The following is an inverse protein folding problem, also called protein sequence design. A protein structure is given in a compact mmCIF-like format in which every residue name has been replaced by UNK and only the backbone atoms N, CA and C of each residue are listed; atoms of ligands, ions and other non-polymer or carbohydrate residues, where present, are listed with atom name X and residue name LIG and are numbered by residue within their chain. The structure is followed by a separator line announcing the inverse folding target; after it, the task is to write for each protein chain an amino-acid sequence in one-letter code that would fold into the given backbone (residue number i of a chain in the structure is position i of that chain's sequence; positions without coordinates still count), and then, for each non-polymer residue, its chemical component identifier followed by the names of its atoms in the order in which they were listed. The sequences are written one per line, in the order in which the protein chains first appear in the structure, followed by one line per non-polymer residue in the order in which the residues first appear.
data_IF_634479889602
#
_entry.id   IF_634479889602
#
_cell.length_a   1.000
_cell.length_b   1.000
_cell.length_c   1.000
_cell.angle_alpha   90.00
_cell.angle_beta   90.00
_cell.angle_gamma   90.00
#
_symmetry.space_group_name_H-M   'P 1'
#
loop_
_entity.id
_entity.type
_entity.pdbx_description
1 polymer ?
#
# COMPACT_ATOMS: atom_id res chain seq x y z
N UNK A 1 -47.86 -57.12 -26.44
CA UNK A 1 -48.23 -55.89 -27.36
C UNK A 1 -48.13 -54.54 -26.28
N UNK A 2 -46.79 -53.94 -25.37
CA UNK A 2 -47.24 -53.14 -24.23
C UNK A 2 -46.81 -51.96 -24.53
N UNK A 3 -47.73 -50.68 -24.51
CA UNK A 3 -46.85 -49.39 -25.64
C UNK A 3 -45.95 -48.30 -24.55
N UNK A 4 -44.63 -48.96 -25.23
CA UNK A 4 -43.59 -48.16 -24.52
C UNK A 4 -43.97 -46.14 -24.87
N UNK A 5 -44.84 -45.83 -23.88
CA UNK A 5 -45.39 -44.11 -23.91
C UNK A 5 -45.12 -43.59 -22.66
N UNK A 6 -43.63 -43.85 -22.01
CA UNK A 6 -43.50 -43.12 -21.09
C UNK A 6 -42.02 -42.87 -21.40
N UNK A 7 -41.20 -42.88 -22.54
CA UNK A 7 -39.81 -42.99 -22.62
C UNK A 7 -39.83 -41.36 -22.76
N UNK A 8 -41.07 -41.10 -23.96
CA UNK A 8 -40.83 -40.00 -25.00
C UNK A 8 -41.33 -38.42 -24.20
N UNK A 9 -41.91 -38.64 -22.74
CA UNK A 9 -42.11 -38.02 -22.22
C UNK A 9 -41.12 -36.77 -21.07
N UNK A 10 -40.15 -37.91 -20.99
CA UNK A 10 -39.09 -37.20 -20.25
C UNK A 10 -37.35 -36.76 -21.28
N UNK A 11 -37.96 -37.27 -22.70
CA UNK A 11 -36.85 -37.05 -23.60
C UNK A 11 -37.68 -35.47 -23.80
N UNK A 12 -39.01 -35.30 -24.01
CA UNK A 12 -39.34 -33.88 -24.33
C UNK A 12 -38.98 -33.01 -23.37
N UNK A 13 -39.13 -33.24 -22.02
CA UNK A 13 -38.82 -32.45 -20.82
C UNK A 13 -37.13 -32.46 -20.81
N UNK A 14 -36.17 -33.12 -21.16
CA UNK A 14 -34.79 -32.73 -21.16
C UNK A 14 -34.30 -31.98 -22.56
N UNK A 15 -35.15 -31.84 -23.57
CA UNK A 15 -34.40 -31.22 -24.94
C UNK A 15 -35.89 -29.70 -24.52
N UNK A 16 -36.83 -28.97 -23.58
CA UNK A 16 -37.11 -28.05 -23.52
C UNK A 16 -36.18 -27.72 -22.62
N UNK A 17 -35.71 -28.40 -21.52
CA UNK A 17 -34.49 -28.08 -20.38
C UNK A 17 -33.37 -27.17 -21.37
N UNK A 18 -32.84 -28.11 -21.96
CA UNK A 18 -31.35 -28.04 -22.82
C UNK A 18 -31.67 -26.19 -23.98
N UNK A 19 -32.91 -26.31 -24.24
CA UNK A 19 -33.39 -25.27 -25.35
C UNK A 19 -33.44 -24.32 -25.01
N UNK A 20 -34.05 -23.99 -23.11
CA UNK A 20 -34.04 -22.62 -22.87
C UNK A 20 -32.90 -22.06 -22.26
N UNK A 21 -31.67 -23.27 -21.50
CA UNK A 21 -30.46 -23.36 -21.48
C UNK A 21 -29.48 -22.24 -22.59
N UNK A 22 -29.89 -23.03 -23.57
CA UNK A 22 -29.04 -22.20 -24.83
C UNK A 22 -29.55 -20.87 -25.05
N UNK A 23 -31.06 -20.71 -25.12
CA UNK A 23 -31.44 -19.50 -25.19
C UNK A 23 -31.50 -18.21 -24.47
N UNK A 24 -30.69 -18.72 -23.29
CA UNK A 24 -30.19 -18.41 -21.96
C UNK A 24 -29.04 -17.84 -22.07
N UNK A 25 -27.88 -18.49 -22.32
CA UNK A 25 -26.62 -18.33 -22.70
C UNK A 25 -26.69 -17.49 -24.00
N UNK A 26 -27.19 -18.16 -25.09
CA UNK A 26 -27.47 -16.45 -26.24
C UNK A 26 -27.85 -15.75 -26.14
N UNK A 27 -28.92 -15.40 -25.35
CA UNK A 27 -29.42 -13.99 -24.99
C UNK A 27 -28.38 -13.47 -24.46
N UNK A 28 -27.77 -13.83 -23.42
CA UNK A 28 -27.07 -12.95 -22.48
C UNK A 28 -25.49 -12.84 -23.19
N UNK A 29 -25.23 -13.41 -23.99
CA UNK A 29 -24.16 -13.23 -25.18
C UNK A 29 -24.44 -12.09 -26.33
N UNK A 30 -25.40 -12.51 -26.85
CA UNK A 30 -25.92 -10.69 -27.76
C UNK A 30 -26.05 -10.07 -26.93
N UNK A 31 -26.98 -9.46 -25.91
CA UNK A 31 -27.15 -8.49 -24.97
C UNK A 31 -25.82 -8.01 -24.72
N UNK A 32 -24.26 -8.87 -24.49
CA UNK A 32 -23.10 -7.89 -24.01
C UNK A 32 -22.52 -6.96 -25.88
N UNK A 33 -23.15 -7.76 -26.86
CA UNK A 33 -22.43 -7.03 -28.25
C UNK A 33 -23.20 -5.76 -28.54
N UNK A 34 -23.95 -5.19 -27.72
CA UNK A 34 -25.07 -4.20 -28.03
C UNK A 34 -24.41 -3.24 -27.55
N UNK A 35 -23.25 -2.67 -27.28
CA UNK A 35 -22.70 -1.79 -26.62
C UNK A 35 -21.40 -1.06 -27.47
N UNK A 36 -21.89 -0.85 -28.87
CA UNK A 36 -20.87 0.00 -29.54
C UNK A 36 -21.18 1.51 -29.21
N UNK A 37 -21.56 2.06 -28.05
CA UNK A 37 -21.43 3.56 -27.75
C UNK A 37 -20.58 3.75 -26.78
N UNK A 38 -20.18 2.64 -26.03
CA UNK A 38 -19.33 2.59 -25.01
C UNK A 38 -18.03 2.89 -25.24
N UNK A 39 -17.25 2.26 -26.84
CA UNK A 39 -16.01 2.14 -27.33
C UNK A 39 -16.09 3.71 -27.95
N UNK A 40 -17.12 3.83 -28.69
CA UNK A 40 -16.71 5.35 -29.24
C UNK A 40 -16.81 6.28 -28.20
N UNK A 41 -17.38 6.74 -27.10
CA UNK A 41 -17.10 7.10 -26.06
C UNK A 41 -15.81 7.50 -25.39
N UNK A 42 -15.25 6.10 -25.34
CA UNK A 42 -13.99 5.87 -24.91
C UNK A 42 -13.17 6.75 -25.96
N UNK A 43 -12.82 6.00 -27.20
CA UNK A 43 -12.45 6.40 -28.29
C UNK A 43 -12.23 7.95 -28.70
N UNK A 44 -13.59 8.81 -28.80
CA UNK A 44 -13.47 10.16 -28.29
C UNK A 44 -12.82 10.72 -27.18
N UNK A 45 -12.85 10.24 -26.36
CA UNK A 45 -12.39 11.13 -24.85
C UNK A 45 -10.76 10.76 -25.34
N UNK A 46 -10.21 9.20 -25.73
CA UNK A 46 -8.66 9.62 -26.02
C UNK A 46 -8.16 10.18 -26.94
N UNK A 47 -9.08 10.48 -28.11
CA UNK A 47 -8.43 11.44 -29.16
C UNK A 47 -8.72 13.24 -29.03
N UNK A 48 -9.60 13.54 -28.00
CA UNK A 48 -9.82 14.36 -26.95
C UNK A 48 -8.32 14.83 -26.32
N UNK A 49 -7.81 13.63 -25.45
CA UNK A 49 -6.52 13.73 -24.71
C UNK A 49 -5.99 13.94 -26.07
N UNK A 50 -5.64 13.04 -26.61
CA UNK A 50 -4.48 12.98 -27.34
C UNK A 50 -4.02 14.26 -28.46
N UNK A 51 -5.12 15.18 -28.84
CA UNK A 51 -5.54 16.82 -28.89
C UNK A 51 -4.88 17.50 -28.24
N UNK A 52 -5.79 17.32 -27.01
CA UNK A 52 -4.93 18.32 -25.83
C UNK A 52 -3.46 17.95 -24.85
N UNK A 53 -2.95 17.15 -25.40
CA UNK A 53 -1.70 16.86 -25.49
C UNK A 53 -0.58 17.43 -26.15
N UNK A 54 -1.00 17.15 -27.91
CA UNK A 54 -0.39 17.33 -28.93
C UNK A 54 -0.87 18.80 -28.88
N UNK A 55 -1.52 19.40 -28.45
CA UNK A 55 -2.01 21.34 -28.00
C UNK A 55 -0.89 21.83 -27.05
N UNK A 56 -0.75 21.25 -26.31
CA UNK A 56 0.38 21.16 -24.68
C UNK A 56 1.80 21.24 -25.58
N UNK A 57 1.85 19.81 -26.10
CA UNK A 57 3.18 19.82 -26.49
C UNK A 57 3.56 21.10 -27.59
N UNK A 58 2.62 21.43 -28.54
CA UNK A 58 2.92 22.58 -29.25
C UNK A 58 3.08 24.00 -28.71
N UNK A 59 2.42 24.42 -27.41
CA UNK A 59 2.55 25.47 -26.67
C UNK A 59 4.01 25.45 -26.12
N UNK A 60 4.07 23.96 -25.39
CA UNK A 60 5.47 24.09 -24.95
C UNK A 60 6.46 24.49 -26.06
N UNK A 61 6.53 23.83 -26.98
CA UNK A 61 7.58 24.34 -28.70
C UNK A 61 7.14 26.06 -28.79
N UNK A 62 6.39 26.28 -28.76
CA UNK A 62 5.80 27.62 -28.71
C UNK A 62 6.50 28.47 -27.84
N UNK A 63 6.43 28.05 -26.24
CA UNK A 63 7.49 28.55 -25.59
C UNK A 63 8.65 28.33 -25.45
N UNK A 64 9.10 27.16 -26.22
CA UNK A 64 10.76 27.12 -26.40
C UNK A 64 10.93 27.74 -27.47
N UNK A 65 10.52 28.10 -28.47
CA UNK A 65 10.65 29.29 -29.27
C UNK A 65 10.36 30.85 -29.29
N UNK A 66 9.54 30.93 -27.90
CA UNK A 66 9.41 32.57 -27.67
C UNK A 66 10.86 32.76 -26.76
N UNK A 67 11.53 31.35 -26.20
CA UNK A 67 12.97 31.27 -25.63
C UNK A 67 13.78 31.31 -26.40
N UNK A 68 13.51 31.20 -27.70
CA UNK A 68 14.59 31.26 -28.83
C UNK A 68 15.07 32.86 -28.73
N UNK A 69 16.68 33.14 -28.58
CA UNK A 69 17.43 34.63 -28.42
C UNK A 69 17.53 34.80 -29.83
N UNK A 70 16.73 36.04 -30.20
CA UNK A 70 17.74 36.66 -31.83
C UNK A 70 18.54 36.95 -31.51
N UNK A 71 19.99 36.01 -32.85
CA UNK A 71 21.06 36.31 -32.69
C UNK A 71 21.51 38.04 -33.66
N UNK A 72 21.11 38.96 -32.88
CA UNK A 72 20.89 40.13 -33.35
C UNK A 72 22.29 40.77 -32.98
N UNK A 73 23.14 41.73 -33.28
CA UNK A 73 24.26 42.19 -32.86
C UNK A 73 23.85 42.62 -31.05
N UNK A 74 25.21 42.41 -30.00
CA UNK A 74 24.89 42.40 -28.52
C UNK A 74 25.06 44.18 -28.46
N UNK A 75 24.12 45.27 -28.21
CA UNK A 75 24.09 46.41 -28.26
C UNK A 75 23.97 46.41 -26.85
N UNK A 76 25.49 46.60 -26.04
CA UNK A 76 25.71 47.19 -24.83
C UNK A 76 25.13 48.44 -24.17
N UNK A 77 24.18 48.23 -23.91
CA UNK A 77 23.50 49.16 -23.18
C UNK A 77 22.18 48.91 -22.09
N UNK A 78 22.12 49.63 -20.91
CA UNK A 78 21.74 49.56 -19.58
C UNK A 78 19.97 48.65 -19.91
N UNK A 79 19.30 48.86 -21.15
CA UNK A 79 18.24 48.04 -21.54
C UNK A 79 18.49 46.51 -21.27
N UNK A 80 19.96 45.86 -21.65
CA UNK A 80 19.96 44.32 -22.22
C UNK A 80 19.74 44.11 -20.67
N UNK A 81 20.44 44.54 -19.35
CA UNK A 81 20.33 43.87 -18.11
C UNK A 81 18.64 43.84 -17.70
N UNK A 82 18.31 45.29 -18.31
CA UNK A 82 16.24 44.40 -17.63
C UNK A 82 15.90 43.61 -18.40
N UNK A 83 16.18 43.20 -19.86
CA UNK A 83 16.13 42.41 -20.64
C UNK A 83 15.92 40.71 -20.07
N UNK A 84 17.66 40.68 -19.56
CA UNK A 84 18.09 39.60 -18.58
C UNK A 84 17.49 39.40 -17.54
N UNK A 85 16.78 40.02 -16.69
CA UNK A 85 16.34 39.97 -15.55
C UNK A 85 14.80 39.49 -15.69
N UNK A 86 14.55 39.97 -16.69
CA UNK A 86 13.03 39.80 -17.01
C UNK A 86 12.87 38.11 -17.57
N UNK A 87 13.78 37.71 -18.48
CA UNK A 87 14.22 36.32 -18.97
C UNK A 87 14.26 35.10 -17.52
N UNK A 88 15.44 35.84 -16.86
CA UNK A 88 15.13 35.16 -15.44
C UNK A 88 14.14 34.92 -14.55
N UNK A 89 13.36 35.87 -14.29
CA UNK A 89 11.96 35.61 -13.75
C UNK A 89 11.23 34.86 -14.47
N UNK A 90 10.61 34.79 -15.36
CA UNK A 90 10.42 34.37 -16.45
C UNK A 90 10.50 32.60 -16.51
N UNK A 91 11.80 32.73 -16.61
CA UNK A 91 12.31 30.68 -16.44
C UNK A 91 12.39 30.09 -14.59
N UNK A 92 12.29 31.01 -14.03
CA UNK A 92 11.85 31.25 -12.54
C UNK A 92 10.51 30.38 -12.25
N UNK A 93 9.41 31.10 -13.13
CA UNK A 93 8.14 30.49 -13.09
C UNK A 93 8.00 30.04 -13.98
N UNK A 94 8.29 29.18 -14.72
CA UNK A 94 8.24 28.18 -15.76
C UNK A 94 8.75 27.00 -14.79
N UNK A 95 9.43 26.78 -14.09
CA UNK A 95 10.10 25.69 -13.33
C UNK A 95 9.48 25.60 -12.16
N UNK A 96 8.96 26.66 -11.41
CA UNK A 96 8.00 26.08 -10.55
C UNK A 96 6.58 25.58 -10.76
N UNK A 97 6.06 26.04 -12.17
CA UNK A 97 4.83 25.39 -13.00
C UNK A 97 5.46 23.61 -13.37
N UNK A 98 6.22 23.97 -13.95
CA UNK A 98 7.00 22.33 -13.86
C UNK A 98 6.71 21.36 -13.78
N UNK A 99 7.48 22.01 -11.93
CA UNK A 99 7.25 21.00 -10.42
C UNK A 99 6.23 20.89 -9.82
N UNK A 100 5.13 21.95 -10.10
CA UNK A 100 4.19 21.31 -9.69
C UNK A 100 2.99 21.03 -10.72
N UNK A 101 3.32 20.36 -12.19
CA UNK A 101 2.32 19.46 -12.37
C UNK A 101 2.97 18.39 -12.82
N UNK A 102 4.35 17.85 -11.99
CA UNK A 102 5.50 16.74 -11.55
C UNK A 102 4.72 16.93 -10.79
N UNK A 103 4.24 17.07 -9.85
CA UNK A 103 3.76 17.12 -8.64
C UNK A 103 2.11 15.96 -7.92
N UNK A 104 1.59 17.02 -9.60
CA UNK A 104 -0.10 16.12 -9.71
C UNK A 104 0.14 14.75 -9.65
N UNK A 105 -0.60 13.81 -8.80
CA UNK A 105 -0.75 12.49 -9.36
C UNK A 105 -1.35 12.54 -10.75
N UNK A 106 -1.03 11.91 -11.92
CA UNK A 106 -1.70 11.21 -13.12
C UNK A 106 -2.95 10.89 -13.12
N UNK A 107 -3.74 11.39 -12.82
CA UNK A 107 -5.25 10.59 -12.95
C UNK A 107 -4.87 9.54 -14.32
N UNK A 108 -3.59 9.20 -14.92
CA UNK A 108 -3.35 8.51 -15.79
C UNK A 108 -2.87 6.99 -15.87
N UNK A 109 -3.17 6.19 -14.95
CA UNK A 109 -2.97 5.34 -14.28
C UNK A 109 -1.79 4.81 -13.54
N UNK A 110 -1.16 3.73 -13.76
CA UNK A 110 0.11 3.20 -13.16
C UNK A 110 1.62 4.25 -13.66
N UNK A 111 2.34 4.90 -13.17
CA UNK A 111 3.47 4.95 -13.82
C UNK A 111 4.26 4.08 -14.75
N UNK A 112 5.02 4.86 -15.76
CA UNK A 112 6.45 4.40 -16.11
C UNK A 112 7.00 3.66 -15.79
N UNK A 113 7.43 3.64 -14.52
CA UNK A 113 8.66 2.51 -13.57
C UNK A 113 7.74 1.60 -13.14
N UNK A 114 6.39 1.78 -12.80
CA UNK A 114 5.67 1.15 -12.03
C UNK A 114 5.23 0.11 -13.08
N UNK A 115 5.02 0.22 -14.22
CA UNK A 115 4.10 -0.78 -15.53
C UNK A 115 6.10 -1.40 -16.06
N UNK A 116 7.13 -0.91 -16.44
CA UNK A 116 8.57 -1.63 -16.29
C UNK A 116 9.14 -2.20 -15.53
N UNK A 117 8.67 -2.48 -14.21
CA UNK A 117 9.15 -2.97 -12.87
C UNK A 117 8.27 -4.01 -12.92
N UNK A 118 6.63 -3.77 -12.86
CA UNK A 118 5.85 -4.69 -12.91
C UNK A 118 5.92 -6.23 -13.85
N UNK A 119 6.38 -5.49 -14.90
CA UNK A 119 6.95 -6.47 -16.25
C UNK A 119 8.28 -7.56 -16.04
N UNK A 120 9.19 -6.86 -15.81
CA UNK A 120 10.80 -7.13 -15.48
C UNK A 120 10.48 -8.24 -14.75
N UNK A 121 9.92 -7.49 -13.40
CA UNK A 121 9.48 -9.06 -12.32
C UNK A 121 8.75 -10.48 -12.83
N UNK A 122 7.17 -9.65 -13.44
CA UNK A 122 6.73 -11.06 -14.31
C UNK A 122 7.67 -12.14 -15.53
N UNK A 123 8.66 -11.14 -16.13
CA UNK A 123 9.63 -11.64 -16.91
C UNK A 123 10.67 -12.64 -16.37
N UNK A 124 11.19 -12.32 -14.98
CA UNK A 124 12.10 -12.58 -14.23
C UNK A 124 11.64 -13.54 -13.64
N UNK A 125 10.41 -13.93 -13.21
CA UNK A 125 9.56 -14.90 -12.63
C UNK A 125 9.52 -16.35 -13.80
N UNK A 126 9.32 -15.73 -14.76
CA UNK A 126 9.13 -16.88 -16.06
C UNK A 126 10.67 -16.96 -16.59
N UNK A 127 11.69 -16.28 -16.51
CA UNK A 127 12.84 -16.86 -16.49
C UNK A 127 13.71 -17.52 -15.48
N UNK A 128 13.19 -17.27 -14.34
CA UNK A 128 13.49 -18.45 -13.35
C UNK A 128 12.93 -19.68 -13.61
N UNK A 129 11.35 -19.76 -14.04
CA UNK A 129 11.28 -21.19 -14.26
C UNK A 129 11.64 -21.69 -15.24
N UNK A 130 11.44 -21.21 -16.35
CA UNK A 130 12.75 -21.74 -17.86
C UNK A 130 13.84 -22.25 -16.78
N UNK A 131 14.69 -21.84 -16.28
CA UNK A 131 16.22 -22.03 -16.05
C UNK A 131 15.86 -23.18 -14.49
N UNK A 132 14.95 -23.20 -14.14
CA UNK A 132 15.01 -24.54 -13.03
C UNK A 132 14.47 -25.74 -14.07
N UNK A 133 13.35 -25.31 -14.59
CA UNK A 133 13.06 -26.73 -15.21
C UNK A 133 14.23 -27.18 -16.38
N UNK A 134 14.84 -26.51 -16.85
CA UNK A 134 16.80 -26.63 -17.65
C UNK A 134 17.27 -27.46 -16.55
N UNK A 135 17.51 -26.56 -15.63
CA UNK A 135 18.95 -27.43 -14.88
C UNK A 135 18.31 -28.41 -14.14
N UNK A 136 17.17 -28.59 -13.51
CA UNK A 136 16.84 -30.18 -12.78
C UNK A 136 16.61 -31.27 -13.68
N UNK A 137 15.98 -30.68 -15.05
CA UNK A 137 16.22 -31.92 -16.19
C UNK A 137 18.03 -32.03 -16.36
N UNK A 138 19.07 -31.49 -16.37
CA UNK A 138 20.41 -31.61 -16.08
C UNK A 138 20.83 -32.39 -15.18
N UNK A 139 20.74 -32.35 -13.58
CA UNK A 139 21.04 -33.05 -12.67
C UNK A 139 20.60 -34.41 -12.52
N UNK A 140 19.23 -34.85 -13.26
CA UNK A 140 18.68 -35.92 -13.08
C UNK A 140 19.17 -37.13 -13.87
N UNK A 141 20.43 -36.52 -14.88
CA UNK A 141 20.96 -37.05 -15.53
C UNK A 141 22.61 -37.43 -15.57
N UNK A 142 23.18 -36.55 -14.05
CA UNK A 142 24.07 -36.87 -13.36
C UNK A 142 23.94 -37.88 -12.27
N UNK A 143 25.64 -38.18 -11.89
CA UNK A 143 25.49 -39.05 -10.49
C UNK A 143 26.55 -38.15 -9.65
N UNK A 144 26.91 -38.75 -8.37
CA UNK A 144 28.02 -38.70 -7.32
C UNK A 144 28.03 -37.40 -7.58
N UNK A 145 29.64 -36.99 -7.28
CA UNK A 145 30.08 -35.88 -6.81
C UNK A 145 29.79 -34.74 -7.83
N UNK A 146 29.47 -35.25 -9.19
CA UNK A 146 29.09 -34.55 -10.59
C UNK A 146 27.89 -33.57 -10.28
N UNK A 147 26.81 -34.72 -10.08
CA UNK A 147 25.10 -34.35 -9.32
C UNK A 147 25.47 -33.10 -8.35
N UNK A 148 26.49 -33.55 -7.23
CA UNK A 148 26.70 -32.66 -6.16
C UNK A 148 26.88 -31.16 -6.40
N UNK A 149 27.88 -31.21 -7.27
CA UNK A 149 28.59 -30.31 -7.69
C UNK A 149 27.54 -29.18 -8.64
N UNK A 150 26.84 -29.71 -9.22
CA UNK A 150 25.63 -28.58 -10.08
C UNK A 150 24.86 -28.35 -9.34
N UNK A 151 24.25 -29.54 -8.33
CA UNK A 151 23.39 -29.02 -7.81
C UNK A 151 23.63 -27.46 -6.58
N UNK A 152 24.67 -27.95 -6.40
CA UNK A 152 25.09 -26.71 -5.49
C UNK A 152 25.39 -25.73 -6.06
N UNK A 153 25.42 -25.27 -7.57
CA UNK A 153 26.10 -24.32 -8.43
C UNK A 153 24.45 -23.97 -8.96
N UNK A 154 23.97 -24.70 -8.97
CA UNK A 154 22.28 -24.64 -9.30
C UNK A 154 21.78 -23.91 -7.99
N UNK A 155 21.48 -24.21 -7.03
CA UNK A 155 21.22 -23.79 -5.81
C UNK A 155 21.85 -22.12 -5.42
N UNK A 156 23.06 -21.72 -5.96
CA UNK A 156 24.01 -20.60 -5.96
C UNK A 156 23.43 -19.30 -6.66
N UNK A 157 22.63 -20.19 -7.93
CA UNK A 157 22.38 -19.17 -9.38
C UNK A 157 20.63 -18.86 -9.29
N UNK A 158 20.17 -19.96 -8.26
CA UNK A 158 18.57 -20.03 -7.89
C UNK A 158 18.21 -18.58 -6.69
N UNK A 159 19.51 -18.76 -5.96
CA UNK A 159 19.95 -17.65 -5.03
C UNK A 159 20.07 -15.86 -5.75
N UNK A 160 20.67 -15.80 -6.85
CA UNK A 160 20.74 -14.66 -7.81
C UNK A 160 19.65 -13.96 -8.04
N UNK A 161 19.11 -15.56 -8.77
CA UNK A 161 17.91 -14.77 -9.73
C UNK A 161 16.73 -13.96 -8.63
N UNK A 162 16.62 -14.94 -7.68
CA UNK A 162 15.55 -14.50 -6.82
C UNK A 162 15.89 -13.61 -6.29
N UNK A 163 16.84 -13.35 -5.43
CA UNK A 163 17.45 -11.77 -5.29
C UNK A 163 17.03 -10.90 -6.29
N UNK A 164 17.43 -10.84 -7.38
CA UNK A 164 16.89 -9.73 -8.21
C UNK A 164 16.03 -9.47 -8.19
N UNK A 165 14.83 -10.58 -8.42
CA UNK A 165 13.49 -10.35 -8.45
C UNK A 165 12.77 -9.52 -7.32
N UNK A 166 13.40 -10.11 -5.93
CA UNK A 166 13.41 -9.13 -4.84
C UNK A 166 13.24 -7.90 -4.67
N UNK A 167 14.58 -7.31 -5.18
CA UNK A 167 14.93 -6.28 -5.29
C UNK A 167 14.49 -5.24 -6.57
N UNK A 168 13.76 -5.75 -7.51
CA UNK A 168 12.82 -5.46 -8.83
C UNK A 168 11.63 -5.37 -7.95
N UNK A 169 11.00 -5.94 -6.85
CA UNK A 169 9.54 -5.97 -6.09
C UNK A 169 9.45 -4.95 -4.45
N UNK A 170 10.92 -4.70 -4.46
CA UNK A 170 10.92 -3.59 -3.24
C UNK A 170 11.61 -2.13 -4.04
N UNK A 171 11.93 -1.92 -5.10
CA UNK A 171 11.81 -0.83 -6.11
C UNK A 171 10.67 -0.53 -7.10
N UNK A 172 9.36 -1.72 -7.08
CA UNK A 172 7.94 -1.65 -7.10
C UNK A 172 6.99 -1.09 -6.09
N UNK A 173 7.63 -1.31 -4.93
CA UNK A 173 7.29 -0.69 -3.56
C UNK A 173 7.16 0.78 -3.01
N UNK A 174 8.18 1.20 -3.88
CA UNK A 174 8.58 2.35 -3.89
C UNK A 174 8.62 3.78 -4.93
N UNK A 175 8.20 3.36 -6.26
CA UNK A 175 8.28 3.82 -7.13
C UNK A 175 6.60 4.86 -7.72
N UNK A 176 6.60 5.68 -8.50
CA UNK A 176 5.55 6.64 -8.43
C UNK A 176 5.01 7.14 -7.24
N UNK A 177 5.82 7.37 -6.39
CA UNK A 177 5.56 7.93 -4.39
C UNK A 177 4.73 6.92 -3.52
N UNK A 178 4.85 6.02 -4.02
CA UNK A 178 4.10 5.26 -3.45
C UNK A 178 4.86 5.23 -1.76
N UNK A 179 6.47 5.26 -1.79
CA UNK A 179 7.07 4.96 -0.74
C UNK A 179 6.27 6.76 0.18
N UNK A 180 7.02 7.66 -0.44
CA UNK A 180 6.45 8.52 0.37
C UNK A 180 4.80 8.95 0.81
N UNK A 181 3.87 8.51 0.32
CA UNK A 181 2.24 8.20 0.63
C UNK A 181 2.62 7.38 1.68
N UNK A 182 2.92 6.07 1.64
CA UNK A 182 3.06 4.96 2.57
C UNK A 182 3.84 5.56 3.87
N UNK A 183 4.91 6.33 4.06
CA UNK A 183 5.31 6.62 5.12
C UNK A 183 4.73 7.67 5.72
N UNK A 184 3.72 8.54 4.87
CA UNK A 184 3.31 9.54 5.72
C UNK A 184 1.73 8.91 6.03
N UNK A 185 1.10 7.92 5.19
CA UNK A 185 -0.15 7.22 5.80
C UNK A 185 0.40 6.71 7.56
N UNK A 186 1.36 6.22 7.46
CA UNK A 186 1.70 5.20 8.35
C UNK A 186 2.20 6.59 9.78
N UNK A 187 3.00 7.55 9.58
CA UNK A 187 2.96 8.53 10.54
C UNK A 187 1.62 9.22 10.88
N UNK A 188 0.71 9.30 9.79
CA UNK A 188 -0.79 9.82 10.30
C UNK A 188 -1.48 8.76 11.04
N UNK A 189 -1.60 7.75 11.06
CA UNK A 189 -2.06 6.70 11.63
C UNK A 189 -1.38 6.96 13.04
N UNK A 190 -0.45 6.62 13.20
CA UNK A 190 0.77 6.60 14.50
C UNK A 190 0.21 7.71 15.00
N UNK A 191 0.29 8.62 14.80
CA UNK A 191 -0.18 10.16 15.49
C UNK A 191 -1.90 9.79 16.04
N UNK A 192 -2.63 9.57 15.37
CA UNK A 192 -4.25 9.27 15.02
C UNK A 192 -4.31 8.50 16.29
N UNK A 193 -3.76 7.29 16.65
CA UNK A 193 -3.62 6.21 17.89
C UNK A 193 -2.64 6.70 18.76
N UNK A 194 -1.64 7.59 18.86
CA UNK A 194 -1.01 7.83 19.97
C UNK A 194 -1.63 8.67 20.61
N UNK A 195 -2.83 10.14 19.60
CA UNK A 195 -3.40 10.61 20.42
C UNK A 195 -4.42 10.30 21.15
N UNK A 196 -5.37 9.15 20.46
CA UNK A 196 -6.35 8.85 21.24
C UNK A 196 -6.02 8.33 22.98
N UNK A 197 -4.92 7.24 22.48
CA UNK A 197 -4.26 6.76 23.66
C UNK A 197 -3.78 8.06 25.02
N UNK A 198 -3.85 8.78 24.17
CA UNK A 198 -3.21 10.17 25.33
C UNK A 198 -4.27 10.77 25.65
N UNK A 199 -5.50 10.97 25.12
CA UNK A 199 -6.66 11.12 25.41
C UNK A 199 -7.19 10.65 26.77
N UNK A 200 -6.96 9.14 26.74
CA UNK A 200 -7.70 8.30 27.14
C UNK A 200 -7.27 8.05 28.59
N UNK A 201 -5.47 8.72 28.50
CA UNK A 201 -4.47 8.22 29.62
C UNK A 201 -5.06 9.63 30.68
N UNK A 202 -5.51 10.32 29.46
CA UNK A 202 -4.96 12.43 30.88
C UNK A 202 -6.66 13.01 30.98
N UNK A 203 -7.40 11.91 31.80
CA UNK A 203 -8.62 12.70 31.97
C UNK A 203 -8.50 13.97 32.62
N UNK A 204 -9.28 14.84 32.51
CA UNK A 204 -9.39 16.03 33.63
C UNK A 204 -9.85 16.01 34.48
N UNK A 205 -10.38 15.04 34.95
CA UNK A 205 -10.77 14.74 36.82
C UNK A 205 -10.27 13.07 37.17
N UNK A 206 -9.04 13.07 37.63
CA UNK A 206 -8.70 11.60 37.84
C UNK A 206 -9.58 10.89 38.82
N UNK A 207 -10.69 11.92 39.70
CA UNK A 207 -10.79 11.20 40.87
C UNK A 207 -12.78 10.59 40.35
N UNK A 208 -12.93 11.05 39.17
CA UNK A 208 -14.26 10.92 38.26
C UNK A 208 -13.67 9.44 37.30
N UNK A 209 -12.66 9.72 36.98
CA UNK A 209 -12.56 9.21 35.55
C UNK A 209 -12.63 7.44 36.14
N UNK A 210 -13.23 6.27 34.88
CA UNK A 210 -12.87 5.23 35.22
C UNK A 210 -11.69 4.74 34.83
N UNK A 211 -11.44 3.52 35.47
CA UNK A 211 -9.73 3.00 35.91
C UNK A 211 -9.95 1.46 35.24
N UNK A 212 -8.91 1.14 35.24
CA UNK A 212 -8.17 -0.27 34.98
C UNK A 212 -7.17 -0.22 35.41
N UNK A 213 -6.67 -0.82 36.50
CA UNK A 213 -5.52 -1.28 37.29
C UNK A 213 -4.91 -2.65 36.82
N UNK A 214 -3.63 -2.18 36.48
CA UNK A 214 -2.60 -3.43 36.02
C UNK A 214 -1.64 -3.66 36.77
N UNK A 215 -0.95 -4.80 37.53
CA UNK A 215 0.10 -5.15 38.32
C UNK A 215 0.86 -5.42 37.51
N UNK A 216 2.42 -4.92 37.52
CA UNK A 216 3.47 -5.16 36.41
C UNK A 216 4.30 -6.64 36.89
N UNK A 217 3.80 -7.24 37.90
CA UNK A 217 4.67 -8.47 38.92
C UNK A 217 4.23 -9.46 37.99
N UNK A 218 4.12 -9.93 37.21
CA UNK A 218 3.55 -11.20 36.71
C UNK A 218 4.83 -11.92 37.15
N UNK A 219 4.76 -13.39 37.04
CA UNK A 219 5.71 -14.24 37.44
C UNK A 219 6.61 -14.87 36.85
N UNK A 220 7.11 -14.04 35.95
CA UNK A 220 7.68 -14.04 34.17
C UNK A 220 9.08 -13.04 34.02
N UNK A 221 9.74 -13.06 32.91
CA UNK A 221 10.84 -12.11 32.69
C UNK A 221 9.72 -10.59 32.10
N UNK A 222 11.23 -9.87 31.68
CA UNK A 222 10.66 -8.40 31.14
C UNK A 222 9.94 -8.30 30.19
N UNK A 223 10.52 -8.91 29.13
CA UNK A 223 9.19 -9.03 27.68
C UNK A 223 8.10 -9.63 27.97
N UNK A 224 7.73 -10.66 28.69
CA UNK A 224 6.59 -11.16 29.42
C UNK A 224 5.51 -10.36 29.84
N UNK A 225 6.28 -9.42 31.25
CA UNK A 225 5.93 -8.32 31.91
C UNK A 225 5.06 -7.12 30.88
N UNK A 226 6.28 -7.02 29.91
CA UNK A 226 6.07 -5.78 28.98
C UNK A 226 4.25 -5.83 28.23
N UNK A 227 4.39 -7.06 27.94
CA UNK A 227 3.31 -7.74 26.95
C UNK A 227 2.36 -8.29 27.89
N UNK A 228 2.18 -8.18 29.30
CA UNK A 228 0.96 -8.44 30.06
C UNK A 228 0.72 -6.59 30.22
N UNK A 229 1.57 -6.01 29.92
CA UNK A 229 0.88 -4.16 30.35
C UNK A 229 0.47 -3.81 29.10
N UNK A 230 0.81 -4.32 27.83
CA UNK A 230 0.43 -3.79 26.46
C UNK A 230 -0.81 -4.75 26.62
N UNK A 231 -1.41 -6.03 27.23
CA UNK A 231 -2.59 -6.01 27.13
C UNK A 231 -3.85 -5.86 28.07
N UNK A 232 -3.00 -5.08 29.21
CA UNK A 232 -3.99 -4.56 29.87
C UNK A 232 -4.18 -3.28 29.47
N UNK A 233 -3.42 -2.25 28.64
CA UNK A 233 -3.40 -0.89 27.94
C UNK A 233 -4.48 -1.52 26.79
N UNK A 234 -4.44 -2.75 25.84
CA UNK A 234 -5.24 -2.97 24.93
C UNK A 234 -6.91 -2.93 25.55
N UNK A 235 -6.63 -3.62 26.72
CA UNK A 235 -8.32 -3.75 27.22
C UNK A 235 -8.83 -2.37 27.64
N UNK A 236 -7.79 -1.81 28.89
CA UNK A 236 -8.42 -0.34 29.26
C UNK A 236 -8.81 0.63 27.65
N UNK A 237 -8.10 0.62 26.40
CA UNK A 237 -8.54 1.10 25.53
C UNK A 237 -9.79 0.93 24.91
N UNK A 238 -10.23 -0.45 24.56
CA UNK A 238 -11.68 -1.09 24.16
C UNK A 238 -12.58 -1.00 25.51
N UNK A 239 -12.08 -0.46 26.55
CA UNK A 239 -13.27 -0.36 27.97
C UNK A 239 -13.10 1.49 27.85
N UNK A 240 -12.52 1.98 27.43
CA UNK A 240 -12.34 3.35 27.48
C UNK A 240 -12.19 3.56 29.57
N UNK A 241 -11.42 3.09 29.98
CA UNK A 241 -10.69 3.07 31.08
C UNK A 241 -9.37 3.45 31.17
N UNK A 242 -8.92 4.80 31.93
CA UNK A 242 -7.67 5.00 32.04
C UNK A 242 -6.59 3.86 32.73
N UNK A 243 -5.57 3.60 31.81
CA UNK A 243 -4.97 2.58 32.33
C UNK A 243 -3.78 3.17 34.09
N UNK A 244 -4.05 2.42 34.88
CA UNK A 244 -3.45 2.28 36.26
C UNK A 244 -1.96 1.38 36.26
N UNK A 245 -1.07 1.92 36.25
CA UNK A 245 -0.11 0.81 36.58
C UNK A 245 0.50 1.03 38.02
N UNK A 246 0.44 -0.42 38.34
CA UNK A 246 1.01 -0.63 40.14
C UNK A 246 2.40 -1.46 39.69
N UNK A 247 3.39 -1.11 40.07
CA UNK A 247 4.72 -1.29 39.67
C UNK A 247 5.60 -1.01 40.53
N UNK A 248 4.97 -0.61 42.14
CA UNK A 248 6.11 -0.88 43.24
C UNK A 248 6.50 -2.55 43.36
N UNK A 249 7.84 -2.82 44.15
CA UNK A 249 8.82 -3.60 43.93
C UNK A 249 8.77 -4.82 42.82
N UNK A 250 9.07 -3.96 41.67
CA UNK A 250 9.24 -4.64 40.31
C UNK A 250 10.68 -4.58 40.56
N UNK A 251 10.59 -6.29 39.77
CA UNK A 251 11.98 -7.27 39.43
C UNK A 251 12.92 -6.71 39.42
N UNK A 252 12.67 -6.02 38.20
CA UNK A 252 14.06 -4.97 37.48
C UNK A 252 14.15 -3.77 37.56
N UNK A 253 13.43 -3.09 38.64
CA UNK A 253 13.75 -1.93 39.34
C UNK A 253 12.69 -1.22 40.46
N UNK A 254 13.16 -1.78 41.86
CA UNK A 254 12.35 -2.08 43.03
C UNK A 254 11.30 0.17 43.29
N UNK A 255 12.62 0.85 42.43
CA UNK A 255 11.50 2.08 42.35
C UNK A 255 10.92 2.33 41.41
N UNK A 256 9.92 0.62 40.49
CA UNK A 256 8.78 1.13 39.41
C UNK A 256 9.23 1.65 38.28
N UNK A 257 7.80 1.05 37.23
CA UNK A 257 8.36 1.48 35.85
C UNK A 257 8.92 3.36 35.52
N UNK A 258 8.47 3.88 36.57
CA UNK A 258 8.75 5.83 36.23
C UNK A 258 10.73 5.46 36.67
N UNK A 259 11.48 4.69 36.66
CA UNK A 259 12.90 5.14 36.71
C UNK A 259 13.36 5.06 35.64
N UNK A 260 12.94 3.54 34.35
CA UNK A 260 13.37 4.03 33.02
C UNK A 260 12.49 4.25 32.05
N UNK A 261 10.96 4.72 32.01
CA UNK A 261 9.67 5.01 31.72
C UNK A 261 9.32 6.28 31.67
N UNK A 262 8.95 7.01 31.21
CA UNK A 262 7.66 8.03 31.43
C UNK A 262 6.47 7.31 32.20
N UNK A 263 5.65 8.13 33.24
CA UNK A 263 4.28 7.51 33.81
C UNK A 263 3.72 7.71 32.43
N UNK A 264 2.82 6.57 32.81
CA UNK A 264 1.50 6.18 31.79
C UNK A 264 0.59 6.80 31.79
N UNK A 265 0.32 7.91 32.99
CA UNK A 265 -0.38 9.68 32.54
C UNK A 265 -0.03 10.43 33.31
N UNK A 266 0.05 11.45 32.98
CA UNK A 266 0.42 12.75 33.14
C UNK A 266 -0.36 13.62 34.39
N UNK A 267 -1.95 12.73 34.29
CA UNK A 267 -3.18 13.69 35.19
C UNK A 267 -3.64 12.90 36.04
N UNK A 268 -3.74 11.17 35.47
CA UNK A 268 -4.18 10.13 36.55
C UNK A 268 -3.59 8.79 36.68
N UNK A 269 -2.81 9.22 37.90
CA UNK A 269 -1.58 8.18 38.40
C UNK A 269 -2.52 7.08 39.40
N UNK A 270 -2.97 7.72 39.82
CA UNK A 270 -3.84 7.14 41.57
C UNK A 270 -5.14 6.71 41.02
N UNK A 271 -4.90 5.11 41.89
CA UNK A 271 -6.20 4.19 41.71
C UNK A 271 -7.32 4.79 42.09
N UNK A 272 -7.74 5.60 43.26
CA UNK A 272 -8.54 5.74 43.79
C UNK A 272 -9.95 5.69 43.09
N UNK A 273 -11.13 5.59 44.05
CA UNK A 273 -12.74 5.56 42.93
C UNK A 273 -13.33 5.37 44.36
N UNK A 274 -14.90 5.49 43.71
CA UNK A 274 -16.00 5.28 44.90
C UNK A 274 -16.14 3.89 44.52
N UNK A 275 -16.38 2.59 43.46
CA UNK A 275 -15.86 1.18 43.61
C UNK A 275 -15.29 0.59 42.99
N UNK A 276 -14.59 -0.42 43.70
CA UNK A 276 -13.56 -1.38 42.85
C UNK A 276 -13.89 -3.02 42.95
N UNK A 277 -13.24 -3.44 41.93
CA UNK A 277 -13.70 -5.05 41.94
C UNK A 277 -12.81 -5.25 41.00
N UNK A 278 -12.69 -6.99 41.18
CA UNK A 278 -11.97 -7.73 39.78
C UNK A 278 -12.56 -7.86 39.12
N UNK A 279 -12.54 -8.21 37.75
CA UNK A 279 -12.55 -7.91 36.41
C UNK A 279 -13.82 -9.51 36.21
N UNK A 280 -14.95 -8.73 36.22
CA UNK A 280 -16.19 -9.73 35.74
C UNK A 280 -16.75 -9.55 34.19
N UNK A 281 -16.06 -8.96 33.27
CA UNK A 281 -16.69 -8.39 32.02
C UNK A 281 -17.17 -7.20 32.26
N UNK A 282 -17.11 -6.73 30.28
CA UNK A 282 -18.35 -5.58 30.91
C UNK A 282 -19.20 -5.81 30.15
N UNK A 283 -20.59 -5.48 31.10
CA UNK A 283 -21.62 -5.58 30.79
C UNK A 283 -22.38 -4.47 29.88
N UNK A 284 -23.27 -5.35 28.92
CA UNK A 284 -23.25 -4.43 27.47
C UNK A 284 -24.72 -3.76 28.15
#
# INVERSE_FOLDING_TARGET
MRPWTGSWRWIMLILLAWGTLLFYIGGHLVRDSEQPDRSSRELSKILAKLERLKQQNEDLRRMAESLRIPEGPIDQGPAAAGRVRALEEQLIKAKEQIEVYKKQPSNAGPGKEHEELRRKIENGVKELWFFVQSEVKKVKHLEGEEAQRHADALLENLGHQQRSIMTDVYYLSQTDGADKWREKEAMDLTDLVQQRITYLQNPKDCSKAKKLVCNINKGCGYGCQLHHVVYCFMIAYGTQRTLILESQNWRYSTGGWETVFKPVSETCTDRSGINSGHWSGKKH
#
